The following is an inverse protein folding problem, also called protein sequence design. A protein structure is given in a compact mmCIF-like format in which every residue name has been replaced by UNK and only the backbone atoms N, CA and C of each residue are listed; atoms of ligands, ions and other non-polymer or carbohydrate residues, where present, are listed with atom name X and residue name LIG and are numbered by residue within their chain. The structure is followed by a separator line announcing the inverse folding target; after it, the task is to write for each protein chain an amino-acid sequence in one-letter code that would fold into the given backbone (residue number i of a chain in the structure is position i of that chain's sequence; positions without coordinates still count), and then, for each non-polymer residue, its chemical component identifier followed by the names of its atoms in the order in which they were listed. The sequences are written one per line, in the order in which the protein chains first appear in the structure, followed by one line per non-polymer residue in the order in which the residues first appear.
data_IF_430604250130
#
_entry.id   IF_430604250130
#
_cell.length_a   1.000
_cell.length_b   1.000
_cell.length_c   1.000
_cell.angle_alpha   90.00
_cell.angle_beta   90.00
_cell.angle_gamma   90.00
#
_symmetry.space_group_name_H-M   'P 1'
#
loop_
_entity.id
_entity.type
_entity.pdbx_description
1 polymer ?
#
# COMPACT_ATOMS: atom_id res chain seq x y z
N UNK A 1 14.29 -3.28 7.63
CA UNK A 1 13.22 -3.37 8.62
C UNK A 1 12.10 -2.81 7.81
N UNK A 2 11.01 -3.03 8.71
CA UNK A 2 9.60 -2.87 7.68
C UNK A 2 9.71 -1.30 7.67
N UNK A 3 9.91 -0.59 8.29
CA UNK A 3 10.04 0.99 8.35
C UNK A 3 10.94 1.48 6.65
N UNK A 4 11.82 0.51 6.67
CA UNK A 4 12.88 1.10 5.53
C UNK A 4 12.18 0.30 4.03
N UNK A 5 11.45 -0.63 4.50
CA UNK A 5 11.22 -1.19 3.24
C UNK A 5 9.46 -0.23 2.80
N UNK A 6 8.90 0.17 3.76
CA UNK A 6 7.81 1.36 3.31
C UNK A 6 8.50 2.79 3.07
N UNK A 7 9.55 3.71 3.72
CA UNK A 7 10.31 4.20 3.18
C UNK A 7 10.88 4.73 1.53
N UNK A 8 11.19 3.13 1.40
CA UNK A 8 11.53 3.12 -0.12
C UNK A 8 10.26 2.63 -1.14
N UNK A 9 9.14 2.03 -0.54
CA UNK A 9 7.47 2.36 -1.65
C UNK A 9 7.36 3.89 -1.38
N UNK A 10 7.04 4.59 -0.14
CA UNK A 10 6.72 6.02 -0.81
C UNK A 10 7.96 6.30 -0.98
N UNK A 11 9.00 6.19 -1.41
CA UNK A 11 9.84 7.19 -2.25
C UNK A 11 9.34 6.28 -3.57
N UNK A 12 9.26 5.57 -3.97
CA UNK A 12 9.11 4.68 -5.18
C UNK A 12 7.28 5.50 -5.82
N UNK A 13 6.40 5.61 -4.83
CA UNK A 13 5.32 6.38 -5.30
C UNK A 13 5.41 7.76 -5.21
N UNK A 14 5.54 8.67 -4.41
CA UNK A 14 5.39 10.23 -4.36
C UNK A 14 6.17 10.45 -5.59
N UNK A 15 5.79 11.79 -5.36
CA UNK A 15 6.60 12.53 -6.68
C UNK A 15 7.43 13.93 -5.32
N UNK A 16 8.70 14.11 -6.01
CA UNK A 16 10.13 14.87 -5.03
C UNK A 16 10.63 13.54 -4.46
N UNK A 17 11.21 14.52 -3.20
CA UNK A 17 12.08 13.93 -2.31
C UNK A 17 11.42 13.01 -1.33
N UNK A 18 11.99 12.07 -0.80
CA UNK A 18 11.49 11.06 0.89
C UNK A 18 12.56 10.24 0.80
N UNK A 19 13.18 11.11 1.89
CA UNK A 19 14.28 10.69 2.94
C UNK A 19 14.09 9.77 4.01
N UNK A 20 12.93 10.34 4.33
CA UNK A 20 11.82 9.24 5.88
C UNK A 20 10.56 9.46 5.67
N UNK A 21 10.08 8.74 6.70
CA UNK A 21 8.54 8.87 7.11
C UNK A 21 8.28 8.97 8.81
N UNK A 22 8.37 10.16 9.39
CA UNK A 22 8.56 10.13 10.55
C UNK A 22 7.11 10.29 11.37
N UNK A 23 6.71 10.41 12.95
CA UNK A 23 6.00 10.66 13.40
C UNK A 23 6.40 12.03 13.96
N UNK A 24 5.52 13.08 14.53
CA UNK A 24 5.69 14.15 15.07
C UNK A 24 4.21 14.16 16.74
N UNK A 25 4.86 13.99 17.87
CA UNK A 25 3.77 14.47 18.11
C UNK A 25 3.61 15.63 18.92
N UNK A 26 2.07 16.13 18.69
CA UNK A 26 1.35 17.11 18.90
C UNK A 26 0.87 17.14 20.48
N UNK A 27 0.47 18.89 20.27
CA UNK A 27 -0.31 18.96 21.72
C UNK A 27 -1.58 18.21 21.76
N UNK A 28 -2.12 17.62 23.03
CA UNK A 28 -3.24 16.92 23.50
C UNK A 28 -3.10 15.38 23.05
N UNK A 29 -1.65 15.06 22.82
CA UNK A 29 -1.48 13.62 22.74
C UNK A 29 -1.58 13.04 21.17
N UNK A 30 -1.77 13.95 19.89
CA UNK A 30 -2.26 13.58 18.79
C UNK A 30 -0.73 13.33 18.12
N UNK A 31 -0.45 12.57 17.54
CA UNK A 31 0.79 11.92 16.58
C UNK A 31 0.33 12.20 14.97
N UNK A 32 1.18 12.63 14.43
CA UNK A 32 0.95 13.35 13.04
C UNK A 32 2.31 12.95 12.51
N UNK A 33 1.86 12.20 11.04
CA UNK A 33 2.92 11.38 10.07
C UNK A 33 3.41 12.38 9.05
N UNK A 34 4.69 12.26 9.04
CA UNK A 34 5.34 13.07 8.01
C UNK A 34 6.36 12.93 6.92
N UNK A 35 5.90 13.32 5.79
CA UNK A 35 7.65 12.90 4.55
C UNK A 35 9.02 13.58 5.40
N UNK A 36 9.56 13.32 5.00
CA UNK A 36 10.99 13.90 4.84
C UNK A 36 11.65 14.06 4.23
N UNK A 37 11.78 15.67 3.72
CA UNK A 37 12.32 15.34 2.02
C UNK A 37 13.99 16.41 1.97
N UNK A 38 14.11 16.09 3.38
CA UNK A 38 15.38 16.85 3.57
C UNK A 38 15.73 18.37 3.59
N UNK A 39 16.34 18.78 2.82
CA UNK A 39 16.89 20.19 2.48
C UNK A 39 15.34 21.26 2.67
N UNK A 40 14.41 20.27 1.91
CA UNK A 40 12.51 21.04 1.82
C UNK A 40 12.15 20.66 3.45
N UNK A 41 12.63 19.98 4.62
CA UNK A 41 12.02 20.15 5.38
C UNK A 41 10.75 18.76 4.99
N UNK A 42 9.79 18.87 6.66
CA UNK A 42 9.00 17.76 6.58
C UNK A 42 8.13 18.23 6.35
N UNK A 43 6.96 17.29 5.23
CA UNK A 43 5.62 17.80 4.82
C UNK A 43 4.19 16.97 5.61
N UNK A 44 3.65 17.38 5.88
CA UNK A 44 2.91 16.32 6.77
C UNK A 44 2.33 15.43 5.45
N UNK A 45 1.68 14.17 6.06
CA UNK A 45 1.11 13.57 4.76
C UNK A 45 -0.12 13.50 4.31
N UNK A 46 -0.82 14.26 5.45
CA UNK A 46 -2.51 15.41 4.50
C UNK A 46 -2.26 16.15 3.84
N UNK A 47 -1.06 16.79 3.50
CA UNK A 47 -0.74 17.59 2.55
C UNK A 47 -0.50 16.85 1.21
N UNK A 48 -0.14 15.42 0.98
CA UNK A 48 -0.37 14.38 -0.31
C UNK A 48 -1.56 14.70 -0.88
N UNK A 49 -1.10 14.22 -2.65
CA UNK A 49 -2.06 14.39 -3.59
C UNK A 49 -2.99 12.82 -3.08
N UNK A 50 -4.55 12.76 -3.14
CA UNK A 50 -5.26 11.57 -3.61
C UNK A 50 -4.63 10.33 -3.39
N UNK A 51 -3.57 10.35 -5.21
CA UNK A 51 -2.97 9.43 -5.26
C UNK A 51 -1.81 8.66 -4.80
N UNK A 52 -0.83 9.97 -4.26
CA UNK A 52 -0.16 9.62 -3.54
C UNK A 52 -0.54 8.92 -1.95
N UNK A 53 -1.56 9.66 -1.04
CA UNK A 53 -2.16 9.05 -0.17
C UNK A 53 -2.34 7.77 -0.12
N UNK A 54 -3.57 7.63 -0.86
CA UNK A 54 -3.71 6.16 -1.06
C UNK A 54 -2.65 5.26 -1.44
N UNK A 55 -1.51 5.65 -2.14
CA UNK A 55 -0.60 4.73 -2.40
C UNK A 55 -0.19 4.49 -1.30
N UNK A 56 0.50 5.37 -0.73
CA UNK A 56 0.76 5.49 0.92
C UNK A 56 -0.28 4.37 1.94
N UNK A 57 -1.34 4.66 1.73
CA UNK A 57 -1.88 3.70 2.74
C UNK A 57 -2.07 2.68 2.36
N UNK A 58 -2.06 1.89 0.98
CA UNK A 58 -2.10 0.83 0.62
C UNK A 58 -1.08 0.01 0.77
N UNK A 59 0.21 0.79 0.35
CA UNK A 59 1.80 0.30 0.82
C UNK A 59 2.48 -0.10 2.21
N UNK A 60 1.15 0.97 3.13
CA UNK A 60 1.37 0.84 4.67
C UNK A 60 0.91 -0.72 4.68
N UNK A 61 -0.69 -0.90 4.39
CA UNK A 61 -1.51 -1.84 4.61
C UNK A 61 -0.56 -3.23 4.14
N UNK A 62 -0.23 -3.43 2.56
CA UNK A 62 0.79 -4.08 2.28
C UNK A 62 1.83 -4.86 2.77
N UNK A 63 2.84 -4.02 3.74
CA UNK A 63 4.28 -4.12 4.19
C UNK A 63 3.25 -4.36 5.88
N UNK A 64 2.61 -4.00 6.23
CA UNK A 64 2.16 -4.42 7.67
C UNK A 64 1.53 -6.25 7.29
N UNK A 65 2.31 -7.11 8.07
CA UNK A 65 1.70 -8.43 8.20
C UNK A 65 0.38 -8.57 9.63
N UNK A 66 0.23 -9.67 9.43
CA UNK A 66 -1.17 -9.49 10.50
C UNK A 66 -0.40 -9.48 11.86
N UNK A 67 1.15 -9.34 12.21
CA UNK A 67 1.11 -8.72 13.58
C UNK A 67 1.07 -7.39 14.25
N UNK A 68 0.93 -6.68 13.07
CA UNK A 68 0.78 -5.18 13.33
C UNK A 68 -1.07 -4.64 13.26
N UNK A 69 -1.62 -5.28 12.29
CA UNK A 69 -3.19 -5.05 12.32
C UNK A 69 -3.43 -5.76 13.53
N UNK A 70 -4.27 -5.28 14.31
CA UNK A 70 -4.93 -5.98 15.65
C UNK A 70 -6.05 -7.17 15.20
N UNK A 71 -5.69 -7.85 14.13
CA UNK A 71 -6.62 -9.13 13.58
C UNK A 71 -6.23 -10.03 14.70
N UNK A 72 -7.55 -10.50 15.04
CA UNK A 72 -6.91 -11.65 16.22
C UNK A 72 -6.77 -12.90 15.26
N UNK A 73 -5.64 -13.75 15.29
CA UNK A 73 -5.42 -14.91 14.86
C UNK A 73 -6.57 -16.16 14.57
N UNK A 74 -6.80 -16.66 14.30
CA UNK A 74 -7.95 -17.98 14.00
C UNK A 74 -6.99 -18.94 14.67
N UNK A 75 -7.51 -18.93 15.99
CA UNK A 75 -7.16 -19.74 17.57
C UNK A 75 -6.84 -21.27 17.02
N UNK A 76 -7.87 -21.80 15.53
CA UNK A 76 -7.56 -23.23 15.27
C UNK A 76 -6.66 -23.71 13.88
N UNK A 77 -6.05 -22.67 13.48
CA UNK A 77 -5.29 -22.58 12.52
C UNK A 77 -3.57 -22.66 13.30
N UNK A 78 -2.92 -23.38 12.60
CA UNK A 78 -1.49 -22.76 13.07
C UNK A 78 -1.01 -21.80 12.23
N UNK A 79 -0.15 -21.23 13.27
CA UNK A 79 0.58 -19.92 12.69
C UNK A 79 1.22 -19.65 11.59
N UNK A 80 1.70 -20.82 10.82
CA UNK A 80 2.30 -20.68 9.51
C UNK A 80 1.38 -20.76 8.21
N UNK A 81 0.04 -21.08 8.74
CA UNK A 81 -1.21 -20.76 7.79
C UNK A 81 -1.95 -19.39 8.11
N UNK A 82 -1.94 -18.96 8.62
CA UNK A 82 -2.24 -17.29 8.95
C UNK A 82 -1.57 -16.66 8.14
N UNK A 83 -2.03 -16.50 7.07
CA UNK A 83 -1.96 -15.60 6.12
C UNK A 83 -2.93 -14.40 5.82
N UNK A 84 -2.76 -13.07 6.36
CA UNK A 84 -4.05 -12.13 5.96
C UNK A 84 -4.20 -11.62 4.50
N UNK A 85 -5.19 -12.01 4.36
CA UNK A 85 -6.26 -11.62 3.08
C UNK A 85 -6.56 -10.27 3.07
N UNK A 86 -5.85 -9.77 2.32
CA UNK A 86 -6.00 -7.91 1.76
C UNK A 86 -7.38 -8.03 0.71
N UNK A 87 -8.47 -7.20 0.79
CA UNK A 87 -9.50 -6.84 -0.22
C UNK A 87 -9.28 -5.60 -0.40
N UNK A 88 -8.56 -5.47 -2.04
CA UNK A 88 -8.77 -3.80 -2.40
C UNK A 88 -9.89 -3.32 -3.31
N UNK A 89 -10.97 -2.77 -2.77
CA UNK A 89 -11.93 -2.13 -4.31
C UNK A 89 -11.04 -1.18 -5.09
N UNK A 90 -10.98 -0.98 -6.26
CA UNK A 90 -10.41 -0.02 -6.47
C UNK A 90 -8.61 -0.08 -6.27
N UNK A 91 -7.81 -0.80 -6.70
CA UNK A 91 -6.59 -0.87 -6.48
C UNK A 91 -5.81 0.06 -7.12
N UNK A 92 -6.33 0.28 -8.51
CA UNK A 92 -5.78 0.99 -9.11
C UNK A 92 -6.20 2.50 -9.22
N UNK A 93 -7.00 2.91 -8.83
CA UNK A 93 -8.33 3.83 -8.47
C UNK A 93 -6.84 5.13 -8.07
N UNK A 94 -7.15 6.17 -8.81
CA UNK A 94 -6.10 7.51 -8.32
C UNK A 94 -5.02 7.87 -8.55
N UNK A 95 -4.24 6.07 -8.38
CA UNK A 95 -3.23 5.96 -9.05
C UNK A 95 -2.45 6.70 -10.64
N UNK A 96 -1.83 6.85 -10.71
CA UNK A 96 -0.80 6.77 -11.87
C UNK A 96 -0.42 5.52 -12.69
N UNK A 97 0.28 4.98 -13.34
CA UNK A 97 0.40 3.99 -13.93
C UNK A 97 1.31 3.44 -13.47
N UNK A 98 2.70 4.59 -13.06
CA UNK A 98 3.71 3.80 -12.22
C UNK A 98 3.25 3.77 -11.17
N UNK A 99 2.52 4.29 -10.48
CA UNK A 99 1.73 4.09 -9.02
C UNK A 99 1.63 2.84 -8.80
N UNK A 100 0.93 2.94 -9.14
CA UNK A 100 -0.03 1.34 -9.76
C UNK A 100 0.72 0.31 -9.84
N UNK A 101 1.74 0.06 -10.58
CA UNK A 101 2.97 -0.86 -11.27
C UNK A 101 3.91 -1.16 -9.77
N UNK A 102 4.39 0.07 -9.33
CA UNK A 102 5.13 0.38 -8.13
C UNK A 102 4.02 -0.50 -7.07
N UNK A 103 3.13 -0.49 -6.91
CA UNK A 103 1.93 -0.70 -5.59
C UNK A 103 1.74 -2.51 -5.61
N UNK A 104 1.94 -2.93 -6.85
CA UNK A 104 1.54 -3.92 -7.24
C UNK A 104 2.88 -5.01 -7.22
N UNK A 105 4.01 -4.33 -7.16
CA UNK A 105 5.32 -4.58 -7.14
C UNK A 105 5.85 -5.45 -5.82
N UNK A 106 5.16 -4.41 -4.64
CA UNK A 106 5.40 -4.45 -3.35
C UNK A 106 4.15 -5.64 -3.08
N UNK A 107 2.95 -5.73 -3.93
CA UNK A 107 2.67 -6.37 -3.02
C UNK A 107 2.47 -8.16 -3.59
N UNK A 108 3.20 -7.94 -4.75
CA UNK A 108 3.73 -9.33 -5.27
C UNK A 108 4.60 -9.96 -4.47
N UNK A 109 5.85 -8.99 -4.15
CA UNK A 109 7.19 -9.40 -3.50
C UNK A 109 6.58 -9.63 -1.79
N UNK A 110 5.48 -8.84 -1.00
CA UNK A 110 4.46 -9.69 0.15
C UNK A 110 4.35 -10.81 -0.28
N UNK A 111 3.11 -10.89 -1.30
CA UNK A 111 2.43 -12.19 -1.55
C UNK A 111 3.77 -13.46 -1.70
N UNK A 112 4.93 -13.30 -2.59
CA UNK A 112 5.65 -14.18 -2.64
C UNK A 112 6.40 -14.80 -0.92
N UNK A 113 6.48 -13.82 -0.40
CA UNK A 113 7.24 -14.19 1.06
C UNK A 113 6.08 -14.54 1.74
N UNK A 114 4.87 -14.59 1.17
CA UNK A 114 3.71 -15.37 2.13
C UNK A 114 3.04 -14.49 3.60
N UNK A 115 3.16 -13.50 3.51
CA UNK A 115 2.96 -12.43 4.31
C UNK A 115 1.46 -12.12 4.33
N UNK A 116 0.85 -12.08 2.57
CA UNK A 116 -0.34 -11.74 2.28
C UNK A 116 -1.03 -12.23 1.50
N UNK A 117 -2.32 -12.61 1.20
CA UNK A 117 -2.71 -12.89 -0.15
C UNK A 117 -4.00 -11.39 -0.81
N UNK A 118 -3.64 -11.49 -1.60
CA UNK A 118 -4.01 -9.91 -2.57
C UNK A 118 -5.05 -10.49 -3.50
N UNK A 119 -6.49 -9.87 -3.28
CA UNK A 119 -7.52 -9.78 -4.14
C UNK A 119 -8.10 -8.03 -4.24
N UNK A 120 -8.20 -7.69 -5.64
CA UNK A 120 -8.61 -6.60 -5.75
C UNK A 120 -9.27 -6.72 -7.17
N UNK A 121 -10.12 -5.28 -7.30
CA UNK A 121 -10.28 -4.67 -8.71
C UNK A 121 -9.72 -3.53 -9.35
N UNK A 122 -9.75 -4.06 -10.13
CA UNK A 122 -8.69 -2.57 -11.34
C UNK A 122 -9.89 -2.34 -12.37
N UNK A 123 -9.27 -0.78 -12.41
CA UNK A 123 -10.27 -0.35 -14.04
C UNK A 123 -9.26 0.07 -15.25
N UNK A 124 -7.71 -0.21 -14.77
CA UNK A 124 -6.75 -0.45 -16.21
C UNK A 124 -6.00 -1.45 -15.85
N UNK A 125 -6.36 -2.50 -16.83
CA UNK A 125 -5.66 -3.70 -16.41
C UNK A 125 -4.21 -3.56 -17.47
N UNK A 126 -4.50 -2.89 -18.30
CA UNK A 126 -2.95 -2.08 -18.86
C UNK A 126 -2.16 -1.82 -18.34
N UNK A 127 -2.39 -0.80 -17.52
CA UNK A 127 -1.74 0.59 -16.89
C UNK A 127 -0.88 -0.38 -15.37
N UNK A 128 -1.86 -1.15 -14.72
CA UNK A 128 -1.68 -1.80 -13.38
C UNK A 128 -0.83 -3.01 -13.57
N UNK A 129 -1.51 -3.92 -14.34
CA UNK A 129 -0.61 -5.25 -14.09
C UNK A 129 0.66 -5.87 -14.99
N UNK A 130 1.17 -5.40 -16.23
CA UNK A 130 2.26 -5.04 -16.60
C UNK A 130 2.67 -7.07 -16.86
N UNK A 131 4.25 -7.23 -15.96
CA UNK A 131 4.58 -8.88 -16.42
C UNK A 131 4.35 -9.38 -15.17
N UNK A 132 3.58 -8.54 -13.91
CA UNK A 132 3.11 -9.36 -12.83
C UNK A 132 3.06 -10.37 -12.51
N UNK A 133 2.95 -11.43 -11.20
CA UNK A 133 2.71 -12.84 -10.99
C UNK A 133 1.24 -12.64 -10.41
N UNK A 134 -0.18 -11.93 -11.28
CA UNK A 134 -1.19 -11.84 -11.02
C UNK A 134 -2.06 -12.87 -11.99
N UNK A 135 -3.25 -13.30 -11.23
CA UNK A 135 -4.13 -13.45 -12.44
C UNK A 135 -4.89 -12.61 -12.58
N UNK A 136 -5.69 -12.13 -13.82
CA UNK A 136 -6.79 -11.17 -13.74
C UNK A 136 -7.77 -12.47 -14.13
N UNK A 137 -9.33 -11.43 -13.88
CA UNK A 137 -10.84 -12.25 -14.18
C UNK A 137 -11.41 -10.81 -15.04
N UNK A 138 -11.04 -11.03 -16.11
CA UNK A 138 -12.49 -10.06 -16.55
C UNK A 138 -14.03 -10.08 -16.04
N UNK A 139 -14.42 -9.20 -15.03
CA UNK A 139 -16.04 -9.06 -14.35
C UNK A 139 -16.73 -8.62 -15.47
N UNK A 140 -16.50 -8.37 -16.76
CA UNK A 140 -17.61 -7.54 -16.98
C UNK A 140 -18.08 -6.13 -16.85
N UNK A 141 -18.56 -5.23 -17.89
CA UNK A 141 -19.03 -3.93 -17.60
C UNK A 141 -19.86 -3.79 -17.55
N UNK A 142 -20.65 -3.41 -16.41
CA UNK A 142 -22.56 -3.16 -16.06
C UNK A 142 -22.35 -2.04 -17.04
N UNK A 143 -23.37 -2.22 -18.39
CA UNK A 143 -24.00 -1.37 -18.83
C UNK A 143 -25.08 -0.83 -17.92
N UNK A 144 -24.82 0.44 -16.84
CA UNK A 144 -25.49 1.05 -16.52
C UNK A 144 -26.63 1.80 -17.43
N UNK A 145 -27.62 1.27 -18.08
CA UNK A 145 -28.71 2.05 -18.83
C UNK A 145 -29.21 3.33 -18.12
#
# INVERSE_FOLDING_TARGET
TRHAALVAAVRAGCVGPVEGLVTEGHADGVVRALVEQGELGAMPVERLGDGELRYLALALVLLTGPGVLAVDPAADVLPARQVLTVLADGFDRCLDRRQARELLGVAARMCARGHIRLVGTVGDVTGAVGDAPVTVVDLGRERVL
#
